data_IF_048782137465
#
_entry.id   IF_048782137465
#
_cell.length_a   1.000
_cell.length_b   1.000
_cell.length_c   1.000
_cell.angle_alpha   90.00
_cell.angle_beta   90.00
_cell.angle_gamma   90.00
#
_symmetry.space_group_name_H-M   'P 1'
#
loop_
_entity.id
_entity.type
_entity.pdbx_description
1 polymer ?
#
# COMPACT_ATOMS: atom_id res chain seq x y z
N UNK A 1 13.33 -12.38 12.86
CA UNK A 1 13.98 -13.35 11.46
C UNK A 1 12.94 -13.47 10.22
N UNK A 2 12.38 -12.70 9.89
CA UNK A 2 11.65 -13.02 8.50
C UNK A 2 10.79 -11.36 7.98
N UNK A 3 11.57 -10.36 7.98
CA UNK A 3 11.13 -9.62 7.26
C UNK A 3 12.15 -9.33 5.88
N UNK A 4 12.88 -9.78 6.19
CA UNK A 4 13.68 -10.06 4.85
C UNK A 4 13.80 -10.61 3.44
N UNK A 5 12.85 -11.40 3.72
CA UNK A 5 12.65 -12.61 3.18
C UNK A 5 11.13 -12.29 2.41
N UNK A 6 10.16 -11.73 3.72
CA UNK A 6 8.77 -11.17 2.72
C UNK A 6 9.16 -9.87 2.23
N UNK A 7 9.93 -8.85 2.10
CA UNK A 7 10.36 -7.51 2.01
C UNK A 7 10.89 -7.94 -0.08
N UNK A 8 11.95 -9.20 0.25
CA UNK A 8 12.38 -9.14 -1.24
C UNK A 8 10.99 -10.22 -1.91
N UNK A 9 10.23 -10.29 -1.45
CA UNK A 9 8.99 -11.09 -2.13
C UNK A 9 7.78 -10.42 -2.74
N UNK A 10 8.28 -8.90 -2.03
CA UNK A 10 7.16 -7.75 -2.26
C UNK A 10 7.74 -6.92 -3.27
N UNK A 11 9.18 -6.64 -3.20
CA UNK A 11 10.08 -6.15 -4.24
C UNK A 11 9.81 -6.90 -5.60
N UNK A 12 9.84 -8.33 -5.54
CA UNK A 12 9.84 -9.41 -6.74
C UNK A 12 7.81 -9.28 -7.45
N UNK A 13 7.12 -8.65 -6.55
CA UNK A 13 5.96 -8.47 -6.95
C UNK A 13 5.96 -7.05 -7.27
N UNK A 14 6.34 -6.24 -6.96
CA UNK A 14 6.26 -5.02 -7.35
C UNK A 14 6.98 -4.58 -9.06
N UNK A 15 8.22 -5.22 -8.67
CA UNK A 15 8.67 -5.33 -10.02
C UNK A 15 8.07 -5.85 -11.32
N UNK A 16 7.56 -7.16 -11.10
CA UNK A 16 6.95 -8.08 -12.04
C UNK A 16 5.92 -6.88 -12.29
N UNK A 17 5.27 -6.52 -11.15
CA UNK A 17 3.97 -5.45 -11.45
C UNK A 17 4.32 -4.63 -12.49
N UNK A 18 5.10 -3.57 -12.31
CA UNK A 18 5.53 -2.32 -13.11
C UNK A 18 6.03 -2.77 -14.37
N UNK A 19 6.55 -3.97 -14.88
CA UNK A 19 7.23 -4.42 -15.66
C UNK A 19 5.76 -4.87 -16.77
N UNK A 20 4.51 -6.07 -16.28
CA UNK A 20 3.74 -6.48 -16.67
C UNK A 20 2.98 -4.93 -17.10
N UNK A 21 2.96 -4.47 -16.24
CA UNK A 21 1.81 -2.91 -16.66
C UNK A 21 1.83 -2.22 -17.97
N UNK A 22 3.18 -2.15 -18.30
CA UNK A 22 3.77 -2.10 -19.42
C UNK A 22 3.58 -2.46 -20.93
N UNK A 23 3.23 -3.97 -20.61
CA UNK A 23 2.49 -5.01 -22.09
C UNK A 23 1.44 -5.34 -21.99
N UNK A 24 0.83 -5.49 -20.53
CA UNK A 24 -0.68 -5.78 -20.49
C UNK A 24 -1.49 -5.03 -19.98
N UNK A 25 -2.70 -4.98 -19.62
CA UNK A 25 -3.54 -4.36 -19.06
C UNK A 25 -3.93 -5.36 -17.48
N UNK A 26 -3.41 -4.76 -16.42
CA UNK A 26 -3.62 -5.47 -15.05
C UNK A 26 -4.54 -5.18 -14.55
N UNK A 27 -5.66 -4.96 -14.94
CA UNK A 27 -7.32 -4.45 -14.09
C UNK A 27 -7.60 -5.65 -13.86
N UNK A 28 -7.39 -7.16 -14.54
CA UNK A 28 -8.18 -7.90 -13.68
C UNK A 28 -7.24 -8.54 -12.97
N UNK A 29 -5.84 -8.75 -12.78
CA UNK A 29 -5.01 -9.21 -11.98
C UNK A 29 -5.00 -7.89 -10.58
N UNK A 30 -5.15 -6.86 -10.78
CA UNK A 30 -5.93 -5.96 -9.56
C UNK A 30 -6.77 -6.21 -8.93
N UNK A 31 -7.85 -6.41 -9.32
CA UNK A 31 -8.86 -7.13 -9.12
C UNK A 31 -8.61 -8.13 -7.68
N UNK A 32 -8.11 -9.23 -8.52
CA UNK A 32 -7.58 -10.26 -7.57
C UNK A 32 -7.14 -10.25 -6.41
N UNK A 33 -5.91 -9.81 -6.48
CA UNK A 33 -5.24 -8.77 -5.79
C UNK A 33 -6.03 -8.90 -4.20
N UNK A 34 -6.90 -7.49 -4.57
CA UNK A 34 -7.99 -6.62 -3.76
C UNK A 34 -8.66 -7.81 -2.80
N UNK A 35 -9.23 -8.60 -3.74
CA UNK A 35 -10.45 -9.55 -3.52
C UNK A 35 -9.51 -10.77 -2.30
N UNK A 36 -8.44 -11.12 -2.31
CA UNK A 36 -7.72 -11.40 -1.87
C UNK A 36 -7.00 -10.69 -0.40
N UNK A 37 -7.38 -9.66 -0.40
CA UNK A 37 -7.28 -8.41 0.76
C UNK A 37 -5.43 -8.63 0.67
N UNK A 38 -4.97 -8.43 -0.67
CA UNK A 38 -3.46 -8.36 -0.52
C UNK A 38 -3.00 -6.82 -1.28
N UNK A 39 -3.98 -5.86 -0.94
CA UNK A 39 -3.52 -4.62 -1.93
C UNK A 39 -2.40 -3.83 -1.53
N UNK A 40 -1.76 -4.12 -0.47
CA UNK A 40 -0.51 -3.65 0.23
C UNK A 40 0.49 -3.95 -0.88
N UNK A 41 0.72 -5.02 -1.74
CA UNK A 41 1.33 -5.38 -3.03
C UNK A 41 1.32 -4.87 -4.14
N UNK A 42 0.20 -3.67 -4.16
CA UNK A 42 -0.21 -2.92 -5.27
C UNK A 42 0.55 -1.83 -5.16
N UNK A 43 1.30 -1.15 -6.14
CA UNK A 43 2.10 0.50 -6.37
C UNK A 43 1.15 0.99 -5.90
N UNK A 44 -0.20 1.60 -5.75
CA UNK A 44 -1.32 2.25 -5.43
C UNK A 44 -2.29 2.38 -6.15
N UNK A 45 -3.82 2.66 -5.59
CA UNK A 45 -4.68 2.79 -6.00
C UNK A 45 -4.84 4.37 -6.55
N UNK A 46 -4.92 4.42 -7.98
CA UNK A 46 -4.80 5.34 -8.92
C UNK A 46 -6.32 6.46 -8.68
N UNK A 47 -7.59 5.56 -8.05
CA UNK A 47 -8.88 6.04 -8.20
C UNK A 47 -9.14 7.07 -7.20
N UNK A 48 -8.33 6.25 -5.51
CA UNK A 48 -8.55 7.42 -4.69
C UNK A 48 -8.00 8.58 -4.92
N UNK A 49 -8.77 9.87 -4.71
CA UNK A 49 -8.21 11.40 -4.90
C UNK A 49 -7.21 11.61 -3.49
N UNK A 50 -5.93 11.87 -3.38
CA UNK A 50 -4.67 11.93 -2.30
C UNK A 50 -5.83 13.55 -1.29
N UNK A 51 -6.70 13.97 -1.86
CA UNK A 51 -7.73 14.94 -0.54
C UNK A 51 -8.76 13.84 0.17
N UNK A 52 -8.63 12.82 -0.21
CA UNK A 52 -9.30 11.94 0.82
C UNK A 52 -9.14 11.10 2.02
N UNK A 53 -9.70 11.40 2.71
CA UNK A 53 -9.52 10.79 4.72
C UNK A 53 -9.89 9.35 4.58
N UNK A 54 -9.73 8.58 4.69
CA UNK A 54 -10.09 7.35 5.04
C UNK A 54 -10.07 6.41 6.73
N UNK A 55 -10.59 6.37 6.93
CA UNK A 55 -10.53 5.37 8.63
C UNK A 55 -9.75 4.19 8.96
N UNK A 56 -9.01 3.94 9.47
CA UNK A 56 -8.47 2.28 9.87
C UNK A 56 -9.36 1.57 9.16
N UNK A 57 -10.23 1.43 8.87
CA UNK A 57 -10.93 -0.01 8.18
C UNK A 57 -11.50 0.25 7.02
N UNK A 58 -11.51 1.43 6.48
CA UNK A 58 -11.44 1.71 5.27
C UNK A 58 -10.01 1.31 4.69
N UNK A 59 -9.11 1.87 5.28
CA UNK A 59 -7.59 1.31 4.86
C UNK A 59 -7.20 -0.40 4.81
N UNK A 60 -7.64 -0.69 5.62
CA UNK A 60 -7.82 -2.28 6.24
C UNK A 60 -8.35 -2.55 4.68
N UNK A 61 -9.26 -2.42 4.54
CA UNK A 61 -10.40 -3.15 2.73
C UNK A 61 -9.34 -2.70 1.66
N UNK A 62 -9.02 -1.63 1.57
CA UNK A 62 -8.41 -1.29 0.74
C UNK A 62 -6.69 -2.11 0.81
N UNK A 63 -6.28 -2.06 1.29
CA UNK A 63 -4.70 -2.31 1.69
C UNK A 63 -4.14 -3.68 2.25
N UNK A 64 -5.35 -4.61 2.63
CA UNK A 64 -5.00 -5.76 3.43
C UNK A 64 -4.15 -5.69 4.84
N UNK A 65 -4.34 -4.47 5.14
CA UNK A 65 -3.47 -4.52 6.85
C UNK A 65 -4.48 -4.69 7.85
N UNK A 66 -4.36 -4.85 9.00
CA UNK A 66 -4.76 -5.25 10.28
C UNK A 66 -5.15 -3.61 10.71
N UNK A 67 -6.08 -3.88 10.95
CA UNK A 67 -6.41 -2.13 11.99
C UNK A 67 -5.06 -1.87 12.52
N UNK A 68 -4.87 -2.56 13.70
CA UNK A 68 -4.13 -2.28 14.56
C UNK A 68 -2.84 -2.42 14.00
N UNK A 69 -2.20 -2.44 12.69
CA UNK A 69 -1.07 -2.10 11.89
C UNK A 69 -1.26 -0.50 11.61
N UNK A 70 -2.43 -0.67 10.91
CA UNK A 70 -2.62 0.65 10.31
C UNK A 70 -2.72 1.69 11.70
N UNK A 71 -3.56 1.80 12.82
CA UNK A 71 -3.38 2.35 13.95
C UNK A 71 -1.67 3.09 14.05
N UNK A 72 -0.60 1.95 14.02
CA UNK A 72 0.59 2.19 14.48
C UNK A 72 1.27 3.37 13.37
N UNK A 73 0.48 3.42 12.36
CA UNK A 73 1.32 4.22 11.46
C UNK A 73 1.52 5.40 11.76
N UNK A 74 0.94 6.25 12.35
CA UNK A 74 0.94 7.80 13.07
C UNK A 74 2.42 7.24 13.97
N UNK A 75 2.51 6.45 15.32
CA UNK A 75 3.82 6.88 15.70
C UNK A 75 5.24 5.93 15.06
N UNK A 76 4.86 4.88 14.30
CA UNK A 76 5.84 4.06 12.90
C UNK A 76 6.65 5.18 11.95
N UNK A 77 5.58 5.72 11.51
CA UNK A 77 5.93 6.91 9.97
C UNK A 77 5.74 8.27 10.67
N UNK A 78 5.21 8.59 11.48
CA UNK A 78 5.31 9.72 11.71
C UNK A 78 4.15 10.43 10.79
N UNK A 79 2.82 9.50 10.55
CA UNK A 79 1.43 9.99 9.68
C UNK A 79 0.36 10.41 10.56
N UNK A 80 0.04 11.73 9.85
CA UNK A 80 -0.64 12.88 10.58
C UNK A 80 -2.32 11.81 10.72
N UNK A 81 -2.92 11.74 11.23
CA UNK A 81 -4.30 11.65 11.32
C UNK A 81 -4.95 13.10 11.82
N UNK A 82 -6.43 12.88 10.97
CA UNK A 82 -7.43 14.07 11.08
C UNK A 82 -8.58 13.47 11.75
N UNK A 83 -9.08 13.86 12.81
CA UNK A 83 -10.29 12.89 13.45
C UNK A 83 -10.14 11.37 13.01
N UNK A 84 -9.67 11.24 13.24
CA UNK A 84 -8.79 9.75 13.44
C UNK A 84 -8.84 8.90 11.86
N UNK A 85 -8.90 10.01 10.89
CA UNK A 85 -8.49 9.73 9.56
C UNK A 85 -7.21 9.95 8.73
N UNK A 86 -7.08 9.21 7.85
CA UNK A 86 -5.51 9.36 7.36
C UNK A 86 -5.61 9.70 5.70
N UNK A 87 -5.23 11.01 5.32
CA UNK A 87 -5.28 11.48 3.74
C UNK A 87 -4.49 10.39 3.03
N UNK A 88 -5.23 9.83 2.24
CA UNK A 88 -4.70 8.95 1.20
C UNK A 88 -3.19 9.39 0.22
N UNK A 89 -3.34 10.65 0.00
CA UNK A 89 -1.95 11.55 -0.45
C UNK A 89 -0.81 10.77 0.29
N UNK A 90 -0.52 10.85 1.74
CA UNK A 90 -0.02 11.06 2.83
C UNK A 90 0.17 9.14 3.04
N UNK A 91 -0.88 8.23 2.55
CA UNK A 91 -0.63 6.89 2.72
C UNK A 91 0.09 6.68 1.38
N UNK A 92 -0.56 6.57 0.26
CA UNK A 92 0.38 6.97 -1.08
C UNK A 92 1.76 6.95 -0.98
N UNK A 93 2.21 8.14 -0.22
CA UNK A 93 3.80 8.70 -0.20
C UNK A 93 4.33 7.87 0.88
N UNK A 94 3.93 6.97 1.55
CA UNK A 94 4.08 6.07 2.44
C UNK A 94 5.19 4.89 1.76
N UNK A 95 3.28 4.02 0.79
CA UNK A 95 3.75 3.00 0.39
C UNK A 95 4.99 2.97 -0.63
N UNK A 96 4.69 4.24 -1.46
CA UNK A 96 6.06 4.42 -2.66
C UNK A 96 7.21 4.87 -1.36
N UNK A 97 7.64 5.22 -0.24
CA UNK A 97 8.73 5.62 0.03
C UNK A 97 9.32 3.88 0.89
N UNK A 98 8.33 3.14 0.79
CA UNK A 98 8.53 1.63 1.46
C UNK A 98 8.83 1.21 0.52
N UNK A 99 8.95 0.88 -1.28
CA UNK A 99 9.47 0.43 -2.29
C UNK A 99 10.85 1.23 -2.60
N UNK A 100 10.98 2.60 -2.26
CA UNK A 100 12.14 3.06 -2.80
C UNK A 100 13.48 3.27 -1.79
N UNK A 101 12.80 3.32 -0.57
CA UNK A 101 14.13 3.12 0.47
C UNK A 101 15.13 2.39 1.08
N UNK A 102 15.46 1.76 0.20
CA UNK A 102 16.62 0.50 0.05
C UNK A 102 17.63 0.47 -1.02
N UNK A 103 17.48 1.75 -1.98
CA UNK A 103 18.58 1.66 -2.55
C UNK A 103 19.34 3.16 -2.86
N UNK A 104 20.28 2.53 -1.32
CA UNK A 104 21.51 3.13 -0.87
C UNK A 104 22.37 2.67 0.02
#
# INVERSE_FOLDING_TARGET
MSSLRENRLLQLVWVLWHELGKHIDTSALERGIREEHLGWALPTDSSIDDDTYLTPEQLCEHLGYTESAIRNWRHRYNLRAIDGKYRWGDVRALLEDRGGRQAS
#
